data_IF_497062624598
#
_entry.id   IF_497062624598
#
_cell.length_a   1.000
_cell.length_b   1.000
_cell.length_c   1.000
_cell.angle_alpha   90.00
_cell.angle_beta   90.00
_cell.angle_gamma   90.00
#
_symmetry.space_group_name_H-M   'P 1'
#
loop_
_entity.id
_entity.type
_entity.pdbx_description
1 polymer ?
#
# COMPACT_ATOMS: atom_id res chain seq x y z
N UNK A 1 4.77 -5.03 -9.82
CA UNK A 1 5.24 -4.16 -10.84
C UNK A 1 4.93 -2.89 -10.55
N UNK A 2 5.49 -1.96 -10.36
CA UNK A 2 5.28 -0.45 -10.30
C UNK A 2 4.20 -0.20 -11.03
N UNK A 3 3.23 0.75 -10.71
CA UNK A 3 2.03 0.73 -11.61
C UNK A 3 2.19 2.38 -11.48
N UNK A 4 1.93 3.38 -13.00
CA UNK A 4 2.26 4.74 -13.32
C UNK A 4 1.27 5.04 -14.01
N UNK A 5 0.17 5.81 -13.27
CA UNK A 5 -1.59 6.44 -13.93
C UNK A 5 -0.37 7.72 -14.89
N UNK A 6 -1.18 8.19 -16.11
CA UNK A 6 -0.53 9.19 -16.74
C UNK A 6 -2.42 9.99 -16.73
N UNK A 7 -1.97 11.12 -15.87
CA UNK A 7 -3.25 11.74 -15.88
C UNK A 7 -3.66 12.72 -16.42
N UNK A 8 -4.88 12.36 -17.30
CA UNK A 8 -4.75 13.61 -18.60
C UNK A 8 -5.83 14.98 -17.83
N UNK A 9 -5.27 16.12 -17.35
CA UNK A 9 -5.83 17.07 -17.13
C UNK A 9 -6.51 18.00 -17.00
N UNK A 10 -7.01 17.95 -18.23
CA UNK A 10 -8.09 18.75 -19.00
C UNK A 10 -8.94 17.94 -19.97
N UNK A 11 -10.96 18.64 -19.48
CA UNK A 11 -11.74 17.37 -20.29
C UNK A 11 -11.97 18.86 -21.23
N UNK A 12 -11.71 19.55 -21.80
CA UNK A 12 -12.10 20.56 -22.70
C UNK A 12 -12.10 20.17 -24.47
N UNK A 13 -13.25 20.30 -25.09
CA UNK A 13 -13.73 19.83 -26.24
C UNK A 13 -12.22 20.02 -26.98
N UNK A 14 -11.78 19.21 -27.50
CA UNK A 14 -10.68 19.95 -28.76
C UNK A 14 -9.61 20.27 -27.91
N UNK A 15 -9.21 19.59 -26.59
CA UNK A 15 -7.61 19.84 -25.76
C UNK A 15 -6.67 18.83 -26.54
N UNK A 16 -5.45 19.64 -26.52
CA UNK A 16 -4.07 19.05 -27.11
C UNK A 16 -3.81 18.26 -26.51
N UNK A 17 -4.06 17.85 -25.29
CA UNK A 17 -3.82 16.89 -23.92
C UNK A 17 -3.59 15.16 -24.40
N UNK A 18 -4.90 15.26 -25.34
CA UNK A 18 -4.67 13.65 -26.17
C UNK A 18 -3.48 13.37 -26.80
N UNK A 19 -3.39 14.21 -27.38
CA UNK A 19 -1.49 14.02 -28.17
C UNK A 19 -1.05 13.90 -27.70
N UNK A 20 -0.44 14.96 -26.49
CA UNK A 20 0.34 14.57 -25.56
C UNK A 20 0.78 13.28 -24.61
N UNK A 21 -0.99 13.43 -24.23
CA UNK A 21 -0.71 11.92 -23.38
C UNK A 21 -0.72 10.85 -24.20
N UNK A 22 -1.06 10.68 -25.24
CA UNK A 22 -0.14 9.44 -26.20
C UNK A 22 0.98 9.53 -26.47
N UNK A 23 1.85 10.50 -26.52
CA UNK A 23 2.72 10.46 -26.83
C UNK A 23 3.71 9.86 -25.31
N UNK A 24 3.06 10.45 -24.01
CA UNK A 24 4.48 9.86 -23.04
C UNK A 24 3.59 8.83 -22.71
N UNK A 25 2.40 7.70 -22.91
CA UNK A 25 2.05 6.57 -23.00
C UNK A 25 3.06 5.75 -24.47
N UNK A 26 3.08 6.24 -25.20
CA UNK A 26 3.60 5.11 -26.14
C UNK A 26 5.33 5.11 -25.84
N UNK A 27 5.82 6.22 -25.48
CA UNK A 27 7.27 6.10 -25.10
C UNK A 27 7.35 5.35 -23.53
N UNK A 28 6.34 5.49 -22.68
CA UNK A 28 6.54 4.62 -21.39
C UNK A 28 6.11 3.18 -21.82
N UNK A 29 5.14 2.96 -22.52
CA UNK A 29 5.22 1.36 -22.97
C UNK A 29 5.79 0.24 -23.00
N UNK A 30 6.95 0.91 -23.79
CA UNK A 30 8.23 0.22 -24.41
C UNK A 30 9.39 0.13 -23.13
N UNK A 31 9.22 0.51 -22.00
CA UNK A 31 9.55 0.31 -20.53
C UNK A 31 9.48 -1.33 -20.06
N UNK A 32 10.27 -1.89 -19.73
CA UNK A 32 10.10 -3.11 -19.30
C UNK A 32 10.31 -2.79 -17.49
N UNK A 33 10.19 -1.59 -16.75
CA UNK A 33 10.62 -1.57 -15.50
C UNK A 33 9.15 -0.79 -14.86
N UNK A 34 8.11 -0.66 -15.45
CA UNK A 34 6.81 -0.36 -14.69
C UNK A 34 5.84 -0.39 -15.97
N UNK A 35 4.57 -0.56 -15.12
CA UNK A 35 3.05 -0.69 -16.09
C UNK A 35 3.36 0.77 -16.04
N UNK A 36 1.90 1.66 -17.59
CA UNK A 36 1.86 2.87 -17.55
C UNK A 36 0.19 2.86 -18.34
N UNK A 37 -0.48 3.02 -17.47
CA UNK A 37 -2.11 3.42 -17.91
C UNK A 37 -2.47 4.84 -18.02
N UNK A 38 -3.19 5.06 -18.80
CA UNK A 38 -4.26 6.69 -18.77
C UNK A 38 -5.51 6.64 -18.20
N UNK A 39 -5.40 7.98 -17.16
CA UNK A 39 -6.18 7.64 -16.49
C UNK A 39 -6.88 9.16 -16.99
N UNK A 40 -7.96 9.20 -18.07
CA UNK A 40 -8.48 10.53 -18.62
C UNK A 40 -9.86 10.80 -17.83
N UNK A 41 -9.65 12.42 -17.17
CA UNK A 41 -10.55 12.48 -16.28
C UNK A 41 -11.79 12.90 -16.77
N UNK A 42 -11.88 12.94 -18.04
CA UNK A 42 -13.61 12.21 -19.24
C UNK A 42 -14.35 11.24 -18.57
N UNK A 43 -13.54 9.77 -18.37
CA UNK A 43 -13.84 9.28 -18.13
C UNK A 43 -14.29 8.95 -16.65
N UNK A 44 -14.14 10.09 -15.81
CA UNK A 44 -14.40 10.45 -14.70
C UNK A 44 -14.81 11.38 -14.59
N UNK A 45 -16.45 11.38 -14.38
CA UNK A 45 -16.92 12.88 -14.15
C UNK A 45 -17.57 13.67 -12.69
N UNK A 46 -16.38 14.19 -12.41
CA UNK A 46 -16.77 14.44 -10.69
C UNK A 46 -17.73 15.68 -10.66
N UNK A 47 -18.78 15.78 -9.94
CA UNK A 47 -18.99 17.25 -9.54
C UNK A 47 -18.27 17.94 -8.52
N UNK A 48 -18.98 19.29 -8.64
CA UNK A 48 -17.76 19.78 -7.65
C UNK A 48 -17.70 19.41 -6.37
N UNK A 49 -16.62 19.14 -5.63
CA UNK A 49 -16.42 18.69 -4.01
C UNK A 49 -17.83 18.91 -3.13
N UNK A 50 -18.35 18.59 -2.97
CA UNK A 50 -19.97 18.72 -1.90
C UNK A 50 -19.43 18.34 -0.29
N UNK A 51 -18.39 16.84 -0.79
CA UNK A 51 -17.72 16.14 0.38
C UNK A 51 -16.90 16.75 1.15
N UNK A 52 -16.96 16.91 2.71
CA UNK A 52 -15.78 16.95 3.08
C UNK A 52 -14.67 16.10 2.84
N UNK A 53 -13.40 17.10 3.22
CA UNK A 53 -12.09 16.14 2.19
C UNK A 53 -11.80 15.24 3.00
N UNK A 54 -11.38 14.07 1.96
CA UNK A 54 -11.01 12.58 1.91
C UNK A 54 -10.13 12.20 2.94
N UNK A 55 -9.78 12.93 4.03
CA UNK A 55 -8.78 12.14 5.32
C UNK A 55 -9.02 10.69 5.41
N UNK A 56 -9.92 10.39 5.45
CA UNK A 56 -10.77 8.79 6.05
C UNK A 56 -10.22 8.05 5.01
N UNK A 57 -10.52 8.41 3.30
CA UNK A 57 -10.76 7.49 3.00
C UNK A 57 -12.08 6.69 2.44
N UNK A 58 -13.01 7.53 3.17
CA UNK A 58 -14.09 6.95 3.13
C UNK A 58 -15.30 8.13 2.59
N UNK A 59 -15.98 7.74 0.94
CA UNK A 59 -16.45 8.77 0.31
C UNK A 59 -17.82 8.06 0.05
N UNK A 60 -18.52 8.67 -0.36
CA UNK A 60 -20.24 8.86 -0.37
C UNK A 60 -20.66 8.89 -1.55
N UNK A 61 -20.20 9.65 -2.24
CA UNK A 61 -20.62 9.43 -3.76
C UNK A 61 -20.04 8.61 -4.27
N UNK A 62 -20.40 7.44 -5.22
CA UNK A 62 -19.72 6.62 -5.52
C UNK A 62 -19.00 6.60 -6.82
N UNK A 63 -19.18 7.98 -7.68
CA UNK A 63 -18.25 8.61 -8.80
C UNK A 63 -17.04 8.58 -8.07
N UNK A 64 -16.39 9.35 -7.10
CA UNK A 64 -15.44 10.08 -5.64
C UNK A 64 -14.61 8.21 -5.84
N UNK A 65 -15.54 7.41 -5.36
CA UNK A 65 -15.16 6.22 -4.84
C UNK A 65 -14.39 5.64 -5.90
N UNK A 66 -15.04 5.45 -6.90
CA UNK A 66 -14.86 4.82 -8.47
C UNK A 66 -13.46 5.67 -8.48
N UNK A 67 -13.06 6.87 -8.43
CA UNK A 67 -11.85 7.82 -9.07
C UNK A 67 -11.11 7.33 -7.96
N UNK A 68 -11.58 7.13 -6.50
CA UNK A 68 -10.56 6.78 -6.10
C UNK A 68 -9.75 5.03 -5.96
N UNK A 69 -10.62 4.03 -6.08
CA UNK A 69 -10.12 2.77 -6.15
C UNK A 69 -9.31 2.74 -7.69
N UNK A 70 -9.50 3.90 -8.52
CA UNK A 70 -8.34 3.84 -10.33
C UNK A 70 -7.20 4.66 -9.60
N UNK A 71 -7.28 5.15 -8.87
CA UNK A 71 -6.06 6.16 -8.30
C UNK A 71 -5.35 5.33 -7.07
N UNK A 72 -5.72 4.87 -5.90
CA UNK A 72 -5.31 3.81 -5.56
C UNK A 72 -4.07 2.47 -5.72
N UNK A 73 -5.05 2.48 -6.93
CA UNK A 73 -4.18 1.11 -8.40
C UNK A 73 -2.83 1.58 -8.47
N UNK A 74 -2.80 2.65 -8.13
CA UNK A 74 -1.32 3.23 -9.04
C UNK A 74 -0.32 3.62 -7.80
N UNK A 75 1.21 3.68 -8.18
CA UNK A 75 2.11 3.43 -7.29
C UNK A 75 2.66 5.32 -7.40
N UNK A 76 2.68 5.69 -8.32
CA UNK A 76 3.13 7.36 -8.96
C UNK A 76 2.14 7.89 -10.47
N UNK A 77 2.54 8.46 -10.32
CA UNK A 77 1.78 9.48 -10.96
C UNK A 77 2.95 10.25 -12.32
N UNK A 78 2.29 10.60 -13.56
CA UNK A 78 2.89 11.85 -14.43
C UNK A 78 1.01 12.57 -14.90
N UNK A 79 1.57 13.63 -14.83
CA UNK A 79 0.16 14.35 -14.75
C UNK A 79 0.48 14.82 -16.00
N UNK A 80 -0.46 15.09 -17.08
CA UNK A 80 -0.58 15.67 -18.14
C UNK A 80 -1.47 17.09 -18.61
N UNK A 81 -0.94 18.24 -18.45
CA UNK A 81 -1.53 19.38 -17.84
C UNK A 81 -1.36 20.55 -18.77
N UNK A 82 -2.42 21.04 -19.35
CA UNK A 82 -1.64 22.52 -19.75
C UNK A 82 -2.15 23.68 -18.71
N UNK A 83 -1.88 24.98 -19.26
CA UNK A 83 -1.39 26.07 -18.27
C UNK A 83 -3.44 26.82 -18.54
N UNK A 84 -3.71 26.78 -17.90
CA UNK A 84 -5.51 27.95 -18.25
C UNK A 84 -4.43 29.43 -17.01
N UNK A 85 -4.72 29.75 -17.31
CA UNK A 85 -4.81 31.62 -16.21
C UNK A 85 -3.95 31.51 -15.20
N UNK A 86 -2.33 30.86 -15.73
CA UNK A 86 -1.37 30.88 -14.83
C UNK A 86 -1.34 29.60 -13.85
N UNK A 87 -2.40 28.58 -13.80
CA UNK A 87 -2.68 27.49 -12.97
C UNK A 87 -2.83 26.30 -14.09
N UNK A 88 -3.38 25.18 -12.99
CA UNK A 88 -4.02 24.10 -13.69
C UNK A 88 -5.76 24.50 -14.01
N UNK A 89 -5.93 23.30 -14.54
CA UNK A 89 -7.53 22.95 -14.95
C UNK A 89 -8.01 22.87 -13.90
N UNK A 90 -9.04 23.34 -13.56
CA UNK A 90 -10.54 23.74 -12.39
C UNK A 90 -10.45 22.41 -12.47
N UNK A 91 -10.96 21.16 -13.25
CA UNK A 91 -11.12 19.81 -13.59
C UNK A 91 -10.44 19.34 -12.61
N UNK A 92 -9.02 19.53 -13.11
CA UNK A 92 -7.74 18.52 -12.53
C UNK A 92 -7.96 18.88 -11.03
N UNK A 93 -7.64 19.84 -10.50
CA UNK A 93 -7.74 20.37 -9.48
C UNK A 93 -8.99 19.86 -8.06
N UNK A 94 -10.60 19.81 -9.05
CA UNK A 94 -11.20 19.47 -8.69
C UNK A 94 -11.23 17.87 -7.99
N UNK A 95 -10.23 17.52 -9.13
CA UNK A 95 -10.20 15.48 -9.24
C UNK A 95 -9.27 15.56 -7.73
N UNK A 96 -7.74 16.18 -7.85
CA UNK A 96 -7.45 15.78 -6.52
C UNK A 96 -7.88 16.77 -5.51
N UNK A 97 -8.79 17.18 -5.09
CA UNK A 97 -9.48 17.66 -3.78
C UNK A 97 -10.43 16.30 -3.77
N UNK A 98 -11.01 15.57 -4.17
CA UNK A 98 -11.95 14.85 -4.09
C UNK A 98 -11.75 13.80 -3.50
N UNK A 99 -10.25 13.22 -3.43
CA UNK A 99 -9.59 12.38 -2.37
C UNK A 99 -8.25 12.16 -1.96
N UNK A 100 -7.69 11.63 -0.83
CA UNK A 100 -6.49 12.09 -0.04
C UNK A 100 -5.88 11.18 -0.19
N UNK A 101 -6.22 10.62 0.79
CA UNK A 101 -5.43 8.75 1.46
C UNK A 101 -5.16 8.40 0.09
N UNK A 102 -5.09 8.56 -1.19
CA UNK A 102 -4.97 7.84 -2.35
C UNK A 102 -4.12 8.10 -3.33
N UNK A 103 -3.78 9.67 -3.05
CA UNK A 103 -2.39 10.09 -3.19
C UNK A 103 -0.93 9.80 -2.40
N UNK A 104 -1.23 9.65 -1.03
CA UNK A 104 -0.46 9.87 -0.20
C UNK A 104 0.71 8.98 -0.66
N UNK A 105 2.38 9.57 -0.21
CA UNK A 105 3.37 8.55 -0.13
C UNK A 105 3.40 7.97 -1.86
N UNK A 106 2.87 8.90 -2.92
CA UNK A 106 2.83 8.36 -4.30
C UNK A 106 4.44 9.55 -4.91
N UNK A 107 4.82 9.53 -6.08
CA UNK A 107 5.52 9.67 -6.68
C UNK A 107 5.03 10.54 -8.03
N UNK A 108 5.43 12.18 -8.30
CA UNK A 108 4.73 12.51 -9.25
C UNK A 108 5.67 13.45 -10.08
N UNK A 109 4.94 13.43 -11.42
CA UNK A 109 5.61 14.09 -12.48
C UNK A 109 5.21 15.07 -13.58
N UNK A 110 5.68 15.33 -14.13
CA UNK A 110 4.49 16.60 -14.66
C UNK A 110 5.29 16.67 -16.36
N UNK A 111 4.39 16.71 -17.30
CA UNK A 111 4.42 17.17 -18.55
C UNK A 111 3.35 18.12 -18.82
N UNK A 112 3.90 19.27 -19.19
CA UNK A 112 2.42 20.73 -19.21
C UNK A 112 3.09 21.20 -20.65
N UNK A 113 1.94 21.80 -20.93
CA UNK A 113 1.50 22.43 -22.08
C UNK A 113 1.13 23.62 -22.07
N UNK A 114 1.36 24.81 -23.10
CA UNK A 114 1.34 26.31 -22.94
C UNK A 114 1.99 27.66 -23.52
N UNK A 115 1.28 27.90 -23.39
CA UNK A 115 2.03 29.36 -24.19
C UNK A 115 3.61 29.47 -23.60
N UNK A 116 3.81 29.60 -22.64
CA UNK A 116 5.26 29.55 -21.88
C UNK A 116 5.48 27.78 -21.44
N UNK A 117 5.08 26.53 -22.34
CA UNK A 117 5.31 25.92 -21.64
C UNK A 117 4.41 24.83 -20.39
N UNK A 118 3.89 25.64 -20.01
CA UNK A 118 2.98 25.35 -18.86
C UNK A 118 3.86 25.14 -17.74
N UNK A 119 4.52 25.61 -17.21
CA UNK A 119 5.61 25.92 -16.62
C UNK A 119 4.35 26.56 -15.03
N UNK A 120 3.88 27.24 -15.14
CA UNK A 120 3.31 27.87 -14.11
C UNK A 120 2.32 27.56 -14.03
N UNK A 121 0.94 26.29 -14.44
CA UNK A 121 0.22 25.79 -13.94
C UNK A 121 0.89 24.56 -12.87
N UNK A 122 2.55 23.59 -13.59
CA UNK A 122 3.24 22.97 -12.88
C UNK A 122 3.55 23.18 -11.32
N UNK A 123 4.20 25.09 -11.40
CA UNK A 123 4.41 25.65 -10.00
C UNK A 123 3.70 25.93 -9.11
N UNK A 124 2.24 25.45 -9.43
CA UNK A 124 1.11 25.65 -8.66
C UNK A 124 0.40 24.15 -8.57
N UNK A 125 0.76 22.90 -9.25
CA UNK A 125 0.43 21.47 -9.02
C UNK A 125 1.55 21.29 -7.75
N UNK A 126 2.69 21.73 -8.02
CA UNK A 126 3.64 21.04 -6.58
C UNK A 126 3.34 21.34 -5.67
N UNK A 127 2.40 22.59 -5.44
CA UNK A 127 2.08 23.39 -4.11
C UNK A 127 1.02 22.39 -3.74
N UNK A 128 0.08 21.98 -4.44
CA UNK A 128 -0.79 20.90 -4.36
C UNK A 128 -0.59 19.49 -3.71
N UNK A 129 0.84 19.15 -4.51
CA UNK A 129 1.31 17.91 -3.89
C UNK A 129 1.90 17.22 -2.68
N UNK A 130 2.28 18.58 -2.49
CA UNK A 130 2.98 18.58 -1.27
C UNK A 130 1.86 18.57 -0.31
N UNK A 131 0.74 19.03 -0.55
CA UNK A 131 -0.80 18.96 0.57
C UNK A 131 -0.98 17.64 0.77
N UNK A 132 -1.00 17.08 -0.49
CA UNK A 132 -1.54 15.39 -0.23
C UNK A 132 -0.78 14.71 -0.43
N UNK A 133 0.87 15.24 0.26
CA UNK A 133 1.89 13.59 0.56
C UNK A 133 2.41 13.32 -0.86
N UNK A 134 2.04 14.11 -1.78
CA UNK A 134 2.72 13.36 -3.58
C UNK A 134 4.31 13.86 -3.48
N UNK A 135 5.04 12.93 -3.50
CA UNK A 135 6.63 13.75 -3.62
C UNK A 135 6.93 13.44 -5.29
N UNK A 136 6.67 15.11 -5.30
CA UNK A 136 6.92 15.36 -7.01
C UNK A 136 8.13 15.50 -7.31
N UNK A 137 9.06 14.79 -8.17
CA UNK A 137 10.00 14.76 -8.94
C UNK A 137 10.20 16.08 -9.16
N UNK A 138 11.91 16.63 -9.46
CA UNK A 138 12.59 17.81 -9.58
C UNK A 138 12.10 17.56 -11.55
N UNK A 139 12.61 16.58 -12.42
CA UNK A 139 12.51 16.58 -13.69
C UNK A 139 11.27 16.93 -13.95
N UNK A 140 10.77 17.57 -15.20
CA UNK A 140 9.47 18.36 -15.79
C UNK A 140 9.86 18.46 -17.23
N UNK A 141 9.10 17.77 -18.52
CA UNK A 141 8.44 18.03 -19.54
C UNK A 141 7.64 19.31 -20.28
N UNK A 142 8.08 20.07 -20.23
CA UNK A 142 7.78 21.98 -20.43
C UNK A 142 7.35 21.54 -22.54
N UNK A 143 6.35 21.80 -23.15
CA UNK A 143 5.68 22.11 -23.98
C UNK A 143 5.15 23.12 -24.66
N UNK A 144 5.98 24.34 -25.01
CA UNK A 144 5.26 25.18 -25.83
C UNK A 144 4.79 24.97 -27.03
N UNK A 145 3.61 26.04 -27.01
CA UNK A 145 2.38 25.85 -28.32
C UNK A 145 3.13 26.22 -29.26
N UNK A 146 4.14 27.11 -29.13
CA UNK A 146 5.08 27.47 -30.48
C UNK A 146 6.13 26.95 -30.83
N UNK A 147 6.92 26.28 -30.36
CA UNK A 147 8.10 24.95 -30.73
C UNK A 147 7.29 23.76 -30.97
N UNK A 148 6.45 23.80 -29.91
CA UNK A 148 6.10 21.76 -30.05
C UNK A 148 4.94 21.52 -30.90
N UNK A 149 4.46 22.23 -31.26
CA UNK A 149 2.85 22.11 -32.00
C UNK A 149 3.07 22.83 -33.07
N UNK A 150 2.61 21.98 -34.42
CA UNK A 150 2.80 22.68 -35.66
C UNK A 150 1.42 23.62 -35.72
N UNK A 151 1.45 24.42 -36.31
CA UNK A 151 0.31 25.68 -36.21
C UNK A 151 -0.51 25.68 -34.81
N UNK A 152 -0.27 25.88 -33.52
CA UNK A 152 -0.11 25.56 -32.39
C UNK A 152 -1.36 24.63 -31.91
N UNK A 153 -1.58 23.50 -32.99
CA UNK A 153 -2.66 22.59 -32.75
C UNK A 153 -2.38 21.02 -33.19
N UNK A 154 -0.97 20.76 -33.98
CA UNK A 154 -0.73 19.53 -34.08
C UNK A 154 0.19 19.31 -33.51
N UNK A 155 0.96 18.44 -32.07
CA UNK A 155 1.73 17.86 -31.27
C UNK A 155 2.83 17.26 -32.33
N UNK A 156 3.77 17.74 -32.26
CA UNK A 156 5.52 17.60 -33.04
C UNK A 156 6.40 18.05 -32.42
N UNK A 157 6.88 16.80 -31.59
CA UNK A 157 7.80 17.78 -30.06
C UNK A 157 9.22 17.64 -31.13
N UNK A 158 10.06 18.08 -30.65
CA UNK A 158 11.42 18.07 -30.75
C UNK A 158 12.44 17.27 -29.99
N UNK A 159 13.77 16.26 -30.80
CA UNK A 159 13.88 15.25 -29.95
C UNK A 159 14.40 15.52 -28.90
N UNK A 160 14.76 16.48 -28.14
CA UNK A 160 15.45 16.86 -27.05
C UNK A 160 14.02 16.43 -26.07
N UNK A 161 12.92 16.64 -26.45
CA UNK A 161 12.03 16.28 -25.70
C UNK A 161 11.64 15.15 -24.78
N UNK A 162 12.23 14.00 -25.86
CA UNK A 162 12.58 12.52 -25.84
C UNK A 162 13.42 11.70 -24.63
N UNK A 163 14.63 12.95 -25.08
CA UNK A 163 15.49 12.98 -23.89
C UNK A 163 14.84 13.33 -21.92
N UNK A 164 14.30 14.20 -21.98
CA UNK A 164 13.56 14.80 -21.11
C UNK A 164 12.93 14.36 -20.37
N UNK A 165 11.78 13.87 -20.91
CA UNK A 165 10.40 12.57 -20.65
C UNK A 165 11.34 11.42 -20.26
N UNK A 166 12.04 10.60 -20.72
CA UNK A 166 13.17 9.68 -20.40
C UNK A 166 13.54 10.02 -18.72
N UNK A 167 14.17 11.01 -18.52
CA UNK A 167 14.48 11.47 -17.63
C UNK A 167 13.41 11.56 -16.40
N UNK A 168 12.58 12.05 -16.74
CA UNK A 168 11.27 12.18 -16.05
C UNK A 168 10.72 10.99 -15.14
N UNK A 169 10.44 10.22 -16.59
CA UNK A 169 10.11 8.86 -16.42
C UNK A 169 10.80 7.88 -15.58
N UNK A 170 12.12 8.11 -15.17
CA UNK A 170 13.38 7.14 -14.33
C UNK A 170 13.15 7.89 -13.09
N UNK A 171 12.87 9.08 -13.19
CA UNK A 171 12.72 9.57 -11.64
C UNK A 171 10.98 9.22 -11.17
N UNK A 172 10.38 9.63 -11.67
CA UNK A 172 8.91 8.72 -11.04
C UNK A 172 8.83 6.99 -11.04
N UNK A 173 9.67 6.03 -11.58
CA UNK A 173 9.64 5.01 -11.30
C UNK A 173 10.75 4.64 -10.22
N UNK A 174 11.63 5.43 -9.62
CA UNK A 174 12.62 5.45 -9.00
C UNK A 174 11.55 5.55 -7.90
N UNK A 175 10.95 6.93 -7.59
CA UNK A 175 10.89 7.27 -6.55
C UNK A 175 9.53 6.22 -6.03
N UNK A 176 8.91 6.56 -7.11
CA UNK A 176 7.01 4.92 -6.27
C UNK A 176 7.70 4.52 -6.33
N UNK A 177 9.16 3.52 -6.55
CA UNK A 177 9.90 2.42 -5.62
C UNK A 177 10.46 2.67 -4.44
N UNK A 178 11.17 3.99 -4.14
CA UNK A 178 11.04 4.07 -2.97
C UNK A 178 10.35 4.44 -2.00
N UNK A 179 9.66 4.79 -2.18
CA UNK A 179 8.31 5.24 -1.23
C UNK A 179 7.23 3.91 -1.58
N UNK A 180 7.40 2.85 -2.05
CA UNK A 180 6.66 1.83 -1.85
C UNK A 180 6.29 1.13 -0.46
N UNK A 181 7.59 0.76 0.15
CA UNK A 181 6.86 0.40 1.46
C UNK A 181 6.55 1.77 3.12
N UNK A 182 6.10 2.87 2.15
CA UNK A 182 5.48 4.02 2.94
C UNK A 182 3.87 3.70 2.56
N UNK A 183 3.57 2.91 1.55
CA UNK A 183 2.27 3.08 0.62
C UNK A 183 1.32 1.88 1.47
N UNK A 184 2.23 1.14 2.37
CA UNK A 184 1.64 -0.27 2.97
C UNK A 184 0.13 -0.44 3.18
N UNK A 185 -0.30 -0.29 1.80
CA UNK A 185 -1.65 -0.21 1.37
C UNK A 185 -2.34 -1.92 1.82
N UNK A 186 -3.24 -1.49 3.06
CA UNK A 186 -4.00 -2.55 4.20
C UNK A 186 -2.90 -3.57 4.49
N UNK A 187 -1.79 -3.26 5.23
CA UNK A 187 -1.08 -3.94 5.57
C UNK A 187 -1.75 -4.28 7.42
N UNK A 188 -2.71 -3.58 7.49
CA UNK A 188 -3.74 -4.39 8.40
C UNK A 188 -4.34 -5.56 8.07
N UNK A 189 -4.89 -5.45 7.07
CA UNK A 189 -5.93 -7.01 5.99
C UNK A 189 -4.81 -7.95 5.77
N UNK A 190 -3.67 -7.23 5.10
CA UNK A 190 -2.54 -8.06 4.79
C UNK A 190 -1.97 -9.20 6.07
N UNK A 191 -1.53 -8.41 7.29
CA UNK A 191 -1.32 -8.94 8.61
C UNK A 191 -2.05 -10.00 9.38
N UNK A 192 -3.40 -9.39 8.89
CA UNK A 192 -4.55 -10.48 9.27
C UNK A 192 -5.21 -11.69 8.49
N UNK A 193 -4.81 -11.48 7.40
CA UNK A 193 -4.51 -12.78 6.24
C UNK A 193 -3.32 -13.56 6.66
N UNK A 194 -2.23 -12.90 7.12
CA UNK A 194 -0.88 -13.96 7.65
C UNK A 194 -1.45 -14.10 9.28
N UNK A 195 -2.14 -13.79 9.87
CA UNK A 195 -2.53 -14.36 11.08
C UNK A 195 -3.38 -15.27 11.09
N UNK A 196 -3.99 -15.35 10.04
CA UNK A 196 -5.34 -16.29 9.60
C UNK A 196 -4.55 -17.68 8.85
N UNK A 197 -3.41 -17.04 8.07
CA UNK A 197 -2.92 -18.51 7.32
C UNK A 197 -1.72 -19.24 8.55
N UNK A 198 -1.22 -18.22 9.68
CA UNK A 198 -1.19 -19.39 11.11
C UNK A 198 -2.21 -20.00 11.75
N UNK A 199 -3.48 -19.61 11.68
CA UNK A 199 -4.57 -20.66 12.03
C UNK A 199 -5.13 -21.58 11.80
N UNK A 200 -4.59 -21.35 9.86
CA UNK A 200 -5.22 -22.86 9.20
C UNK A 200 -3.84 -23.61 9.01
N UNK A 201 -2.96 -23.41 9.14
CA UNK A 201 -1.74 -24.00 8.98
C UNK A 201 -1.30 -24.96 10.73
N UNK A 202 -2.07 -24.41 11.80
CA UNK A 202 -1.94 -24.61 12.88
C UNK A 202 -2.97 -26.04 12.95
N UNK A 203 -4.28 -25.56 12.34
CA UNK A 203 -5.32 -26.66 11.99
C UNK A 203 -4.83 -27.93 11.50
N UNK A 204 -3.94 -27.92 10.07
CA UNK A 204 -3.79 -28.35 9.45
C UNK A 204 -2.07 -29.10 10.18
N UNK A 205 -2.07 -28.59 10.99
CA UNK A 205 -0.46 -29.47 11.93
C UNK A 205 0.78 -29.06 10.71
N UNK A 206 0.59 -28.02 9.82
CA UNK A 206 1.72 -27.84 8.69
C UNK A 206 2.75 -27.06 9.36
N UNK A 207 3.98 -27.69 9.38
CA UNK A 207 4.99 -27.26 9.76
C UNK A 207 5.65 -25.96 9.02
N UNK A 208 5.35 -26.56 7.37
CA UNK A 208 6.33 -25.87 6.33
C UNK A 208 5.48 -24.48 6.07
N UNK A 209 4.16 -24.72 6.28
CA UNK A 209 3.38 -23.57 6.23
C UNK A 209 3.89 -22.53 6.75
N UNK A 210 4.07 -22.66 8.13
CA UNK A 210 4.51 -22.17 9.62
C UNK A 210 6.11 -21.52 8.81
N UNK A 211 7.00 -22.22 8.63
CA UNK A 211 8.24 -21.95 8.08
C UNK A 211 7.77 -20.85 7.22
N UNK A 212 6.99 -20.81 5.73
CA UNK A 212 6.48 -19.81 5.19
C UNK A 212 6.11 -18.32 6.14
N UNK A 213 5.80 -18.35 6.89
CA UNK A 213 5.09 -17.30 7.92
C UNK A 213 6.27 -16.49 8.62
N UNK A 214 6.74 -17.30 9.54
CA UNK A 214 7.86 -16.52 10.28
C UNK A 214 9.28 -16.21 9.33
N UNK A 215 9.86 -15.70 10.43
CA UNK A 215 10.93 -14.73 10.02
C UNK A 215 12.27 -16.20 10.15
N UNK A 216 13.23 -16.52 9.58
CA UNK A 216 14.57 -17.19 9.94
C UNK A 216 14.99 -16.80 11.26
N UNK A 217 15.27 -15.57 11.96
CA UNK A 217 15.79 -15.20 12.52
C UNK A 217 14.30 -14.76 14.31
N UNK A 218 13.92 -15.38 14.01
CA UNK A 218 12.33 -15.24 15.21
C UNK A 218 12.85 -15.38 16.41
N UNK A 219 12.48 -14.69 17.17
CA UNK A 219 12.06 -14.69 18.71
C UNK A 219 11.05 -15.09 19.14
N UNK A 220 10.56 -16.07 19.44
CA UNK A 220 9.19 -16.32 20.27
C UNK A 220 9.61 -16.92 21.89
N UNK A 221 8.47 -15.99 22.40
CA UNK A 221 8.14 -15.83 24.04
C UNK A 221 6.91 -17.08 24.25
N UNK A 222 6.90 -18.45 24.93
CA UNK A 222 6.32 -19.03 24.99
C UNK A 222 5.19 -18.91 26.49
N UNK A 223 4.57 -19.89 26.68
CA UNK A 223 3.95 -20.17 28.01
C UNK A 223 4.76 -21.34 29.09
N UNK A 224 5.49 -22.30 27.92
CA UNK A 224 5.94 -23.21 28.74
C UNK A 224 7.50 -22.89 28.21
N UNK A 225 8.51 -23.51 29.03
CA UNK A 225 9.48 -23.70 29.03
C UNK A 225 10.76 -24.10 27.94
N UNK A 226 11.28 -23.32 27.47
CA UNK A 226 12.39 -22.23 28.02
C UNK A 226 11.74 -21.14 27.76
N UNK A 227 12.53 -19.81 28.42
CA UNK A 227 12.43 -18.51 28.34
C UNK A 227 12.38 -17.93 26.95
N UNK A 228 12.94 -17.59 25.70
CA UNK A 228 12.84 -17.77 24.50
C UNK A 228 12.57 -19.01 23.45
N UNK A 229 12.02 -19.32 22.07
CA UNK A 229 12.98 -20.12 21.74
C UNK A 229 13.38 -19.52 20.32
N UNK A 230 14.71 -19.47 19.81
CA UNK A 230 15.32 -18.55 18.90
C UNK A 230 15.74 -19.34 17.65
N UNK A 231 15.32 -18.78 16.60
CA UNK A 231 15.45 -18.71 15.09
C UNK A 231 13.88 -20.13 14.75
N UNK A 232 13.42 -19.78 13.56
CA UNK A 232 12.47 -20.42 12.74
C UNK A 232 12.16 -22.00 13.31
N UNK A 233 13.52 -22.80 13.45
CA UNK A 233 13.29 -24.23 13.51
C UNK A 233 13.26 -24.67 14.93
N UNK A 234 13.58 -23.72 16.00
CA UNK A 234 13.77 -23.99 17.63
C UNK A 234 11.67 -23.96 17.56
N UNK A 235 11.02 -22.72 17.12
CA UNK A 235 9.78 -22.39 17.55
C UNK A 235 8.76 -23.34 16.08
N UNK A 236 9.18 -24.05 15.23
CA UNK A 236 8.84 -25.32 14.55
C UNK A 236 8.66 -26.70 15.55
N UNK A 237 9.93 -26.69 15.86
CA UNK A 237 9.92 -27.61 17.02
C UNK A 237 9.00 -27.84 18.06
N UNK A 238 9.26 -26.63 18.57
CA UNK A 238 7.66 -26.42 19.52
C UNK A 238 6.68 -26.35 19.37
N UNK A 239 5.98 -26.12 18.05
CA UNK A 239 4.91 -26.91 17.64
C UNK A 239 4.81 -27.85 16.91
N UNK A 240 6.03 -28.95 16.60
CA UNK A 240 5.59 -30.40 16.30
C UNK A 240 5.15 -31.17 18.00
N UNK A 241 6.09 -30.60 18.53
CA UNK A 241 5.78 -30.60 20.06
C UNK A 241 4.29 -31.01 20.79
N UNK A 242 3.22 -29.53 20.11
CA UNK A 242 2.48 -29.46 20.64
C UNK A 242 1.17 -30.22 19.65
N UNK A 243 2.02 -30.69 18.29
CA UNK A 243 1.02 -31.43 17.59
C UNK A 243 0.92 -32.76 17.73
N UNK A 244 2.12 -33.60 18.47
CA UNK A 244 2.06 -34.97 19.22
C UNK A 244 0.81 -34.88 20.60
N UNK A 245 0.55 -34.00 21.24
CA UNK A 245 -0.70 -34.00 21.67
C UNK A 245 -1.67 -34.17 21.29
N UNK A 246 -1.75 -33.59 20.63
CA UNK A 246 -3.78 -33.16 20.12
C UNK A 246 -3.59 -34.30 18.56
N UNK A 247 -4.78 -35.04 18.87
CA UNK A 247 -5.29 -35.78 17.31
C UNK A 247 -6.06 -34.37 16.44
N UNK A 248 -6.40 -33.99 16.97
CA UNK A 248 -6.89 -32.42 16.56
C UNK A 248 -6.79 -31.11 17.41
N UNK A 249 -6.07 -30.16 16.57
CA UNK A 249 -6.03 -29.20 17.19
C UNK A 249 -6.49 -28.18 16.51
N UNK A 250 -6.77 -26.98 17.20
CA UNK A 250 -8.07 -26.04 16.46
C UNK A 250 -7.02 -24.46 17.52
N UNK A 251 -6.92 -23.34 16.40
CA UNK A 251 -6.38 -22.08 17.43
C UNK A 251 -7.28 -21.07 17.01
N UNK A 252 -7.28 -19.78 17.49
CA UNK A 252 -8.93 -18.89 17.72
C UNK A 252 -8.35 -17.91 18.28
N UNK A 253 -7.93 -16.65 17.32
CA UNK A 253 -7.69 -15.49 17.62
C UNK A 253 -9.19 -14.77 18.24
N UNK A 254 -8.69 -13.36 19.08
CA UNK A 254 -9.58 -12.76 19.70
C UNK A 254 -9.38 -11.54 19.63
N UNK A 255 -9.80 -10.25 19.57
CA UNK A 255 -10.09 -8.97 20.05
C UNK A 255 -8.79 -8.17 19.37
N UNK A 256 -8.07 -8.86 18.27
CA UNK A 256 -6.94 -8.48 17.40
C UNK A 256 -6.65 -6.83 16.60
N UNK A 257 -5.88 -6.28 17.44
CA UNK A 257 -5.54 -4.95 17.44
C UNK A 257 -4.29 -4.97 16.16
N UNK A 258 -4.21 -4.15 15.79
CA UNK A 258 -3.22 -4.35 14.74
C UNK A 258 -2.50 -2.96 14.83
N UNK A 259 -1.56 -2.58 14.89
CA UNK A 259 -0.65 -1.07 14.23
C UNK A 259 0.21 -0.95 13.59
N UNK A 260 0.07 -0.63 12.48
CA UNK A 260 1.25 -0.38 11.50
C UNK A 260 2.10 0.76 11.28
N UNK A 261 3.59 0.80 11.66
CA UNK A 261 4.52 1.69 10.77
C UNK A 261 5.35 1.57 10.09
N UNK A 262 5.74 1.93 8.59
CA UNK A 262 6.48 1.99 8.13
C UNK A 262 7.85 0.67 7.97
N UNK A 263 6.73 -0.44 7.73
CA UNK A 263 7.46 -1.41 7.45
C UNK A 263 7.59 -2.41 8.46
N UNK A 264 7.33 -2.08 10.00
CA UNK A 264 6.93 -2.86 11.20
C UNK A 264 5.37 -2.94 11.40
N UNK A 265 5.01 -3.49 12.53
CA UNK A 265 3.75 -3.58 12.83
C UNK A 265 3.73 -4.70 14.25
N UNK A 266 2.51 -4.21 14.40
CA UNK A 266 2.31 -5.01 16.12
C UNK A 266 0.99 -5.08 16.06
N UNK A 267 0.61 -6.82 16.53
CA UNK A 267 -0.73 -7.72 16.20
C UNK A 267 -0.84 -7.86 17.88
N UNK A 268 -2.17 -7.35 18.68
CA UNK A 268 -2.24 -8.10 20.03
C UNK A 268 -3.30 -8.49 20.15
N UNK A 269 -3.87 -9.57 21.35
CA UNK A 269 -5.07 -9.87 21.19
C UNK A 269 -4.84 -11.55 22.43
N UNK A 270 -5.77 -11.97 22.20
CA UNK A 270 -6.17 -13.06 22.98
C UNK A 270 -5.99 -14.66 21.62
N UNK A 271 -5.24 -15.25 22.35
CA UNK A 271 -5.06 -16.89 21.16
C UNK A 271 -5.68 -17.61 22.32
N UNK A 272 -6.16 -18.85 21.81
CA UNK A 272 -6.55 -20.34 22.84
C UNK A 272 -6.35 -21.42 21.95
N UNK A 273 -5.33 -22.53 22.42
CA UNK A 273 -5.53 -23.60 21.46
C UNK A 273 -6.71 -24.60 22.37
N UNK A 274 -7.16 -25.34 21.42
CA UNK A 274 -8.15 -26.36 21.85
C UNK A 274 -8.37 -27.31 20.68
N UNK A 275 -9.17 -28.53 20.75
CA UNK A 275 -9.03 -29.70 20.18
C UNK A 275 -9.60 -30.90 21.11
N UNK A 276 -9.08 -31.97 20.09
CA UNK A 276 -8.78 -33.35 20.73
C UNK A 276 -7.82 -34.09 21.54
N UNK A 277 -7.66 -34.35 22.39
CA UNK A 277 -6.32 -34.70 22.92
C UNK A 277 -5.98 -36.01 21.90
N UNK A 278 -4.52 -36.32 21.97
CA UNK A 278 -4.67 -38.13 21.40
C UNK A 278 -5.21 -39.18 22.21
N UNK A 279 -5.48 -38.53 23.42
CA UNK A 279 -6.15 -39.87 24.05
C UNK A 279 -7.93 -39.78 23.94
N UNK A 280 -8.07 -38.77 22.87
CA UNK A 280 -9.41 -38.75 22.32
C UNK A 280 -10.60 -37.69 23.41
N UNK A 281 -9.60 -37.57 24.55
CA UNK A 281 -10.48 -36.39 24.81
C UNK A 281 -10.52 -35.10 24.69
N UNK A 282 -11.78 -34.41 24.90
CA UNK A 282 -11.99 -33.07 24.35
C UNK A 282 -11.37 -31.92 25.15
N UNK A 283 -10.93 -30.93 24.90
CA UNK A 283 -10.43 -29.49 25.67
C UNK A 283 -10.36 -28.46 25.22
N UNK A 284 -10.78 -27.36 25.49
CA UNK A 284 -11.26 -26.31 25.89
C UNK A 284 -10.32 -25.28 25.46
N UNK A 285 -8.92 -25.52 25.87
CA UNK A 285 -7.54 -25.11 26.44
C UNK A 285 -7.85 -23.59 27.29
N UNK A 286 -6.89 -23.15 27.24
CA UNK A 286 -6.74 -21.89 28.10
C UNK A 286 -6.30 -20.54 27.01
N UNK A 287 -7.20 -19.48 27.52
CA UNK A 287 -6.50 -17.87 26.96
C UNK A 287 -5.51 -17.44 27.13
N UNK A 288 -4.78 -16.90 26.15
CA UNK A 288 -3.67 -16.80 26.41
C UNK A 288 -3.28 -15.60 25.83
N UNK A 289 -2.64 -14.47 26.21
CA UNK A 289 -2.73 -13.35 26.16
C UNK A 289 -0.95 -12.92 24.71
N UNK A 290 -1.93 -12.81 23.04
CA UNK A 290 -0.94 -12.55 22.17
C UNK A 290 -0.16 -11.50 21.74
N UNK A 291 0.83 -11.90 21.83
CA UNK A 291 1.68 -10.54 20.68
C UNK A 291 2.42 -11.19 19.52
N UNK A 292 2.03 -10.20 18.44
CA UNK A 292 2.93 -10.27 16.81
C UNK A 292 3.60 -9.29 16.54
N UNK A 293 5.04 -9.57 16.44
CA UNK A 293 5.49 -8.35 15.78
C UNK A 293 6.10 -9.31 14.24
N UNK A 294 5.69 -7.87 13.18
CA UNK A 294 6.19 -8.35 12.00
C UNK A 294 7.24 -7.48 11.41
N UNK A 295 7.82 -7.78 10.69
CA UNK A 295 8.34 -6.94 9.31
C UNK A 295 8.10 -7.28 8.20
N UNK A 296 8.11 -6.40 7.40
CA UNK A 296 8.25 -6.54 5.85
C UNK A 296 9.35 -6.36 5.60
N UNK A 297 9.69 -7.76 5.00
CA UNK A 297 10.82 -7.93 4.16
C UNK A 297 11.13 -8.45 2.66
N UNK A 298 11.66 -7.93 1.96
CA UNK A 298 11.32 -8.36 -0.16
C UNK A 298 9.85 -8.35 -0.23
N UNK A 299 9.45 -9.03 -0.41
CA UNK A 299 7.88 -9.11 -0.74
C UNK A 299 6.85 -9.27 -0.12
N UNK A 300 7.02 -9.29 1.32
CA UNK A 300 5.99 -9.72 2.16
C UNK A 300 5.92 -9.55 3.76
N UNK A 301 5.55 -9.38 4.79
CA UNK A 301 5.53 -9.71 5.76
C UNK A 301 5.45 -11.14 6.67
N UNK A 302 6.31 -10.82 7.70
CA UNK A 302 7.15 -12.21 8.23
C UNK A 302 6.76 -11.94 9.61
N UNK A 303 6.73 -12.57 10.53
CA UNK A 303 6.51 -12.83 12.25
C UNK A 303 8.18 -12.77 12.34
N UNK A 304 8.74 -11.61 13.41
CA UNK A 304 10.25 -11.78 13.86
C UNK A 304 10.13 -12.01 15.38
N UNK A 305 9.22 -11.59 15.69
CA UNK A 305 8.43 -11.77 17.01
C UNK A 305 7.50 -12.10 17.42
N UNK A 306 6.77 -13.44 18.37
CA UNK A 306 5.59 -13.60 19.03
C UNK A 306 5.75 -13.49 20.51
N UNK A 307 4.46 -13.28 21.33
CA UNK A 307 4.44 -13.73 22.64
C UNK A 307 3.06 -14.57 22.93
N UNK A 308 3.23 -15.50 23.94
CA UNK A 308 2.31 -16.10 24.67
C UNK A 308 2.75 -16.13 26.05
N UNK A 309 1.22 -15.46 26.70
CA UNK A 309 1.65 -15.26 28.23
C UNK A 309 0.27 -15.50 28.94
N UNK A 310 -0.06 -15.92 30.35
CA UNK A 310 -1.26 -15.89 30.87
C UNK A 310 -0.45 -15.08 32.37
N UNK A 311 -2.08 -14.02 33.02
CA UNK A 311 -1.69 -13.61 34.15
C UNK A 311 -0.82 -14.24 35.27
N UNK A 312 -0.12 -13.92 35.86
CA UNK A 312 0.41 -14.68 37.27
C UNK A 312 0.16 -13.90 38.17
N UNK A 313 -0.50 -14.82 39.41
CA UNK A 313 -1.32 -14.26 40.45
C UNK A 313 0.43 -14.53 41.89
N UNK A 314 0.33 -13.28 42.15
CA UNK A 314 1.81 -13.03 43.31
C UNK A 314 1.21 -13.45 44.34
N UNK A 315 -0.16 -14.03 45.08
CA UNK A 315 -0.44 -14.30 45.81
C UNK A 315 0.01 -15.56 46.11
N UNK A 316 -0.68 -16.56 44.94
CA UNK A 316 -0.28 -17.77 44.99
C UNK A 316 0.74 -18.31 44.10
N UNK A 317 1.56 -17.62 43.65
CA UNK A 317 2.67 -18.07 42.81
C UNK A 317 2.66 -18.70 41.78
N UNK A 318 1.15 -18.95 41.11
CA UNK A 318 0.97 -19.06 39.97
C UNK A 318 0.69 -18.81 38.61
N UNK A 319 0.73 -19.20 37.46
CA UNK A 319 -0.12 -18.45 36.31
C UNK A 319 -2.27 -18.66 36.11
N UNK A 320 -2.71 -18.06 36.02
CA UNK A 320 -4.05 -17.87 36.03
C UNK A 320 -4.50 -18.57 34.56
N UNK A 321 -5.09 -19.71 34.43
CA UNK A 321 -5.74 -20.25 33.31
C UNK A 321 -7.18 -20.41 32.74
N UNK A 322 -8.10 -19.91 33.69
CA UNK A 322 -9.42 -20.01 33.69
C UNK A 322 -10.13 -18.44 33.44
N UNK A 323 -9.28 -17.77 32.69
CA UNK A 323 -9.99 -16.23 32.54
C UNK A 323 -10.29 -16.22 31.09
N UNK A 324 -11.36 -15.66 30.88
CA UNK A 324 -12.15 -15.32 29.42
C UNK A 324 -11.76 -13.86 29.03
N UNK A 325 -11.78 -13.70 27.51
CA UNK A 325 -11.59 -12.37 27.64
C UNK A 325 -12.94 -11.66 27.41
#
# INVERSE_FOLDING_TARGET
MIKIGIVLGSTRPGRQGDQVARWVHERAANRGDAEFAVIDLRDHPLPHLEEPPGFSGRYQDERTRAFAAVVASCDGFVFVTPEYNHSVPGVLKNAMDHIHVEWNSKAAGFVSYGGVGGARSVEQLRLVCGALQLADVAPQVTLPLATEFANHTVFAPGDHQLAALGTLLDHVVAWSTALAPLRGGDADAVIRRRLDEVVEALRAKDLEALRGIYAPDVVSFDVEPPLQHAGVEAKLKNWAKVFTIFEKVDYELRDLTITVSAGLAVGHGFGRISGTLATGEAVTGMWVRATFVFRHRGDGWVIVHDQASVPFDLASGRGVTDLEP
#
